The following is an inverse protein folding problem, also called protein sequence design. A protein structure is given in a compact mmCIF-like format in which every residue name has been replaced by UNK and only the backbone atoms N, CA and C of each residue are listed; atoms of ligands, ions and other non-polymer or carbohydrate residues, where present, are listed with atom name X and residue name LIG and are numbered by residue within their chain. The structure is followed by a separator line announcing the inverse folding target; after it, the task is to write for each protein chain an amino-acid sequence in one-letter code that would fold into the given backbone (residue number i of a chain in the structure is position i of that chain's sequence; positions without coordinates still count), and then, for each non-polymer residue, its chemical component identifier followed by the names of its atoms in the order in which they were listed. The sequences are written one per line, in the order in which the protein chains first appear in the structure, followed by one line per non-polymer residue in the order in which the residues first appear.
data_IF_243097419950
#
_entry.id   IF_243097419950
#
_cell.length_a   1.000
_cell.length_b   1.000
_cell.length_c   1.000
_cell.angle_alpha   90.00
_cell.angle_beta   90.00
_cell.angle_gamma   90.00
#
_symmetry.space_group_name_H-M   'P 1'
#
loop_
_entity.id
_entity.type
_entity.pdbx_description
1 polymer ?
#
# COMPACT_ATOMS: atom_id res chain seq x y z
N UNK A 1 -3.14 -13.99 1.81
CA UNK A 1 -2.54 -14.53 1.65
C UNK A 1 -3.39 -15.94 0.61
N UNK A 2 -2.83 -15.78 -0.17
CA UNK A 2 -3.41 -17.64 -1.14
C UNK A 2 -3.02 -18.77 -0.98
N UNK A 3 -4.01 -19.90 -0.02
CA UNK A 3 -3.44 -20.98 0.07
C UNK A 3 -2.52 -22.14 -0.72
N UNK A 4 -2.91 -21.36 -1.76
CA UNK A 4 -2.05 -22.31 -2.91
C UNK A 4 -0.69 -22.08 -3.02
N UNK A 5 -0.34 -20.59 -2.96
CA UNK A 5 1.03 -20.32 -2.35
C UNK A 5 1.70 -20.68 -1.74
N UNK A 6 1.19 -20.43 -0.79
CA UNK A 6 1.69 -21.92 0.86
C UNK A 6 1.83 -22.91 0.75
N UNK A 7 0.83 -23.93 -0.07
CA UNK A 7 1.13 -25.25 -0.38
C UNK A 7 2.05 -25.21 -1.19
N UNK A 8 2.33 -24.84 -2.29
CA UNK A 8 3.17 -24.68 -3.09
C UNK A 8 4.99 -24.59 -2.24
N UNK A 9 5.13 -23.25 -1.44
CA UNK A 9 5.94 -22.94 -0.58
C UNK A 9 6.46 -24.30 0.40
N UNK A 10 5.25 -24.92 0.63
CA UNK A 10 5.55 -26.51 2.47
C UNK A 10 6.02 -27.54 1.31
N UNK A 11 5.95 -27.56 -0.19
CA UNK A 11 5.65 -28.45 -0.86
C UNK A 11 4.72 -29.49 -0.06
N UNK A 12 3.77 -29.02 -0.20
CA UNK A 12 2.44 -30.14 0.03
C UNK A 12 1.50 -29.58 -0.85
N UNK A 13 0.25 -30.60 -0.75
CA UNK A 13 -0.78 -30.99 -2.64
C UNK A 13 -1.83 -29.45 -1.29
N UNK A 14 -2.25 -28.92 -2.38
CA UNK A 14 -3.16 -27.78 -2.05
C UNK A 14 -4.51 -28.13 -1.33
N UNK A 15 -4.71 -29.37 -1.91
CA UNK A 15 -6.06 -30.04 -1.54
C UNK A 15 -5.75 -30.63 0.13
N UNK A 16 -4.58 -30.56 0.18
CA UNK A 16 -4.12 -30.83 1.92
C UNK A 16 -4.06 -29.84 2.80
N UNK A 17 -3.38 -28.89 2.33
CA UNK A 17 -3.56 -27.45 3.20
C UNK A 17 -4.81 -26.65 3.16
N UNK A 18 -5.59 -26.67 2.09
CA UNK A 18 -7.23 -26.98 2.02
C UNK A 18 -8.19 -27.81 3.02
N UNK A 19 -8.12 -28.58 3.18
CA UNK A 19 -8.15 -29.67 3.96
C UNK A 19 -8.04 -29.50 5.33
N UNK A 20 -6.60 -29.43 5.66
CA UNK A 20 -6.48 -28.70 7.06
C UNK A 20 -6.93 -27.74 7.76
N UNK A 21 -6.91 -26.85 6.62
CA UNK A 21 -8.04 -24.77 6.87
C UNK A 21 -9.64 -25.67 7.17
N UNK A 22 -9.88 -25.92 6.52
CA UNK A 22 -11.49 -26.41 6.57
C UNK A 22 -11.69 -27.37 7.66
N UNK A 23 -10.64 -28.58 8.13
CA UNK A 23 -11.04 -29.52 9.23
C UNK A 23 -10.67 -28.65 10.61
N UNK A 24 -9.90 -27.57 10.72
CA UNK A 24 -9.10 -26.59 11.39
C UNK A 24 -10.16 -25.58 11.78
N UNK A 25 -11.15 -25.18 11.10
CA UNK A 25 -11.91 -23.92 10.25
C UNK A 25 -12.25 -22.76 11.73
N UNK A 26 -12.45 -23.49 13.11
CA UNK A 26 -12.84 -22.94 14.19
C UNK A 26 -11.57 -21.99 15.13
N UNK A 27 -10.25 -23.18 14.44
CA UNK A 27 -9.00 -22.30 15.48
C UNK A 27 -8.74 -21.36 14.30
N UNK A 28 -9.09 -21.38 12.90
CA UNK A 28 -8.27 -20.30 12.59
C UNK A 28 -9.51 -19.39 12.12
N UNK A 29 -10.75 -19.27 12.65
CA UNK A 29 -11.94 -18.17 12.99
C UNK A 29 -11.52 -17.26 14.01
N UNK A 30 -10.70 -18.22 14.85
CA UNK A 30 -10.03 -17.17 16.25
C UNK A 30 -9.63 -15.80 15.42
N UNK A 31 -8.98 -16.20 14.78
CA UNK A 31 -7.69 -15.48 14.51
C UNK A 31 -8.53 -14.45 13.35
N UNK A 32 -9.23 -14.45 13.38
CA UNK A 32 -10.52 -13.61 11.83
C UNK A 32 -11.26 -14.84 10.78
N UNK A 33 -12.18 -13.61 10.27
CA UNK A 33 -13.02 -14.04 9.48
C UNK A 33 -12.07 -15.03 8.22
N UNK A 34 -11.84 -16.37 8.30
CA UNK A 34 -11.57 -17.02 6.99
C UNK A 34 -12.55 -16.68 5.65
N UNK A 35 -11.85 -16.64 4.67
CA UNK A 35 -12.55 -16.54 3.66
C UNK A 35 -12.24 -17.68 2.70
N UNK A 36 -13.36 -18.06 1.70
CA UNK A 36 -13.22 -18.81 0.56
C UNK A 36 -13.30 -18.37 -0.44
N UNK A 37 -12.15 -19.07 -1.78
CA UNK A 37 -12.47 -17.86 -2.96
C UNK A 37 -12.61 -19.56 -3.74
N UNK A 38 -13.28 -19.37 -5.30
CA UNK A 38 -13.08 -20.42 -6.77
C UNK A 38 -12.66 -19.47 -7.64
N UNK A 39 -11.29 -19.64 -7.85
CA UNK A 39 -10.80 -19.48 -9.55
C UNK A 39 -10.18 -20.28 -10.43
N UNK A 40 -9.99 -20.21 -11.06
CA UNK A 40 -9.09 -21.15 -12.39
C UNK A 40 -8.09 -21.56 -11.72
N UNK A 41 -7.66 -23.04 -11.85
CA UNK A 41 -6.60 -23.39 -11.38
C UNK A 41 -5.44 -22.67 -12.15
N UNK A 42 -4.19 -22.70 -11.65
CA UNK A 42 -2.95 -22.00 -12.30
C UNK A 42 -2.84 -22.92 -13.51
N UNK A 43 -2.27 -22.91 -14.30
CA UNK A 43 -2.15 -23.72 -15.50
C UNK A 43 -3.45 -25.06 -16.08
N UNK A 44 -4.24 -24.87 -16.00
CA UNK A 44 -5.72 -25.48 -16.00
C UNK A 44 -6.11 -24.97 -17.88
N UNK A 45 -5.67 -26.06 -18.91
CA UNK A 45 -5.97 -25.80 -20.26
C UNK A 45 -7.57 -25.91 -20.26
N UNK A 46 -8.04 -26.41 -19.11
CA UNK A 46 -9.61 -27.40 -19.24
C UNK A 46 -10.80 -26.29 -18.45
N UNK A 47 -10.26 -25.32 -17.97
CA UNK A 47 -11.07 -24.50 -17.37
C UNK A 47 -11.51 -24.82 -15.88
N UNK A 48 -10.76 -25.68 -15.27
CA UNK A 48 -11.57 -26.12 -13.94
C UNK A 48 -11.01 -25.10 -12.69
N UNK A 49 -12.13 -25.18 -11.81
CA UNK A 49 -11.63 -24.30 -10.79
C UNK A 49 -11.22 -25.02 -9.57
N UNK A 50 -10.57 -24.19 -8.77
CA UNK A 50 -10.37 -24.78 -7.16
C UNK A 50 -10.75 -23.91 -6.71
N UNK A 51 -11.20 -25.05 -5.50
CA UNK A 51 -11.67 -23.70 -3.82
C UNK A 51 -10.30 -23.62 -2.94
N UNK A 52 -9.63 -21.99 -2.89
CA UNK A 52 -8.38 -22.07 -2.20
C UNK A 52 -9.07 -20.90 -1.00
N UNK A 53 -8.36 -20.83 -0.01
CA UNK A 53 -8.50 -19.94 0.87
C UNK A 53 -7.86 -18.88 1.18
N UNK A 54 -8.55 -17.51 1.39
CA UNK A 54 -7.37 -16.27 1.60
C UNK A 54 -7.11 -15.80 3.37
N UNK A 55 -5.97 -15.98 3.04
CA UNK A 55 -5.14 -16.04 5.04
C UNK A 55 -4.98 -14.53 5.21
N UNK A 56 -5.54 -13.84 6.41
CA UNK A 56 -4.79 -12.85 6.68
C UNK A 56 -3.17 -13.51 7.47
N UNK A 57 -2.24 -12.67 8.42
CA UNK A 57 -1.17 -13.30 8.60
C UNK A 57 -1.16 -14.19 9.74
N UNK A 58 -2.05 -13.95 10.74
CA UNK A 58 -1.81 -14.71 12.64
C UNK A 58 -2.35 -16.42 11.62
N UNK A 59 -3.33 -16.29 10.48
CA UNK A 59 -3.65 -17.32 10.05
C UNK A 59 -2.96 -18.04 9.60
N UNK A 60 -1.96 -17.64 8.44
CA UNK A 60 -0.86 -17.71 8.01
C UNK A 60 0.24 -18.71 9.27
N UNK A 61 0.40 -17.93 10.19
CA UNK A 61 1.16 -18.23 11.38
C UNK A 61 0.36 -20.23 12.20
N UNK A 62 -0.53 -19.51 12.04
CA UNK A 62 -1.43 -20.98 12.34
C UNK A 62 -1.18 -22.22 11.88
N UNK A 63 -0.99 -21.87 10.12
CA UNK A 63 -1.31 -22.83 9.31
C UNK A 63 0.34 -23.69 9.28
N UNK A 64 1.22 -22.72 9.82
CA UNK A 64 2.40 -23.39 9.67
C UNK A 64 2.82 -24.08 10.91
N UNK A 65 2.19 -23.69 12.51
CA UNK A 65 2.17 -24.41 13.59
C UNK A 65 1.81 -26.03 13.23
N UNK A 66 0.93 -26.79 11.83
CA UNK A 66 0.62 -27.46 11.71
C UNK A 66 1.40 -28.32 11.16
N UNK A 67 2.55 -27.87 10.49
CA UNK A 67 3.53 -28.45 9.42
C UNK A 67 4.76 -28.67 10.40
N UNK A 68 5.15 -29.68 10.00
CA UNK A 68 6.05 -30.28 11.11
C UNK A 68 7.48 -29.69 10.34
N UNK A 69 8.67 -29.58 11.52
CA UNK A 69 9.88 -28.73 11.24
C UNK A 69 11.03 -29.51 10.62
N UNK A 70 10.63 -29.68 9.51
CA UNK A 70 11.95 -29.58 8.26
C UNK A 70 12.72 -28.56 8.13
N UNK A 71 13.88 -28.87 7.85
CA UNK A 71 15.11 -27.60 7.17
C UNK A 71 14.32 -26.56 6.91
N UNK A 72 13.62 -26.94 5.57
CA UNK A 72 12.62 -26.44 4.98
C UNK A 72 12.06 -25.84 5.36
N UNK A 73 10.86 -26.52 6.32
CA UNK A 73 9.47 -25.13 6.68
C UNK A 73 9.98 -24.36 7.72
N UNK A 74 11.03 -24.96 8.50
CA UNK A 74 12.03 -24.04 8.85
C UNK A 74 12.29 -22.83 8.68
N UNK A 75 12.95 -22.77 7.10
CA UNK A 75 13.59 -21.78 6.36
C UNK A 75 12.25 -20.44 5.71
N UNK A 76 11.04 -21.79 5.57
CA UNK A 76 9.62 -20.63 5.38
C UNK A 76 9.34 -20.16 6.47
N UNK A 77 8.75 -20.66 7.51
CA UNK A 77 8.45 -20.03 8.81
C UNK A 77 9.57 -18.56 8.77
N UNK A 78 10.82 -18.74 8.41
CA UNK A 78 11.55 -17.42 9.24
C UNK A 78 11.22 -16.61 8.00
N UNK A 79 11.03 -16.49 6.41
CA UNK A 79 11.11 -16.01 5.79
C UNK A 79 10.07 -15.07 5.92
N UNK A 80 8.81 -15.98 5.97
CA UNK A 80 7.35 -15.55 6.43
C UNK A 80 7.04 -14.69 7.41
N UNK A 81 8.03 -14.82 8.42
CA UNK A 81 7.66 -14.08 9.98
C UNK A 81 8.49 -12.36 9.47
N UNK A 82 9.23 -12.70 8.58
CA UNK A 82 10.15 -11.30 7.78
C UNK A 82 9.37 -10.84 7.21
N UNK A 83 8.64 -11.09 6.16
CA UNK A 83 8.12 -10.50 4.91
C UNK A 83 6.62 -10.24 5.66
N UNK A 84 5.93 -10.50 6.21
CA UNK A 84 5.01 -9.88 7.18
C UNK A 84 5.66 -8.92 7.95
N UNK A 85 6.45 -9.04 9.23
CA UNK A 85 7.06 -8.33 9.60
C UNK A 85 7.57 -6.87 8.96
N UNK A 86 8.35 -6.84 8.16
CA UNK A 86 8.69 -5.67 6.65
C UNK A 86 7.22 -5.13 6.46
N UNK A 87 6.43 -6.34 5.83
CA UNK A 87 4.92 -5.40 5.45
C UNK A 87 4.08 -4.75 6.45
N UNK A 88 4.18 -4.89 7.49
CA UNK A 88 3.64 -4.31 8.90
C UNK A 88 4.85 -2.66 9.24
N UNK A 89 5.65 -3.06 9.41
CA UNK A 89 6.47 -1.80 9.72
C UNK A 89 6.36 -1.19 7.91
N UNK A 90 6.35 -1.24 6.81
CA UNK A 90 5.95 -0.31 5.63
C UNK A 90 4.73 0.30 6.03
N UNK A 91 3.83 -0.61 6.27
CA UNK A 91 2.25 -0.02 6.62
C UNK A 91 1.80 0.88 7.73
N UNK A 92 2.97 0.56 9.10
CA UNK A 92 2.86 1.46 10.02
C UNK A 92 3.72 2.94 9.46
N UNK A 93 5.00 2.81 9.16
CA UNK A 93 5.46 4.13 8.78
C UNK A 93 5.14 5.04 7.59
N UNK A 94 3.63 4.13 6.83
CA UNK A 94 2.67 5.05 5.91
C UNK A 94 1.79 5.68 7.01
N UNK A 95 1.28 4.79 8.01
CA UNK A 95 0.21 5.97 8.69
C UNK A 95 0.89 6.40 9.87
N UNK A 96 2.23 6.65 10.46
CA UNK A 96 2.59 7.40 11.42
C UNK A 96 3.47 8.61 9.98
N UNK A 97 4.19 8.93 8.97
CA UNK A 97 4.46 9.60 8.70
C UNK A 97 3.85 10.42 8.17
N UNK A 98 2.95 9.12 6.86
CA UNK A 98 2.54 10.35 5.56
C UNK A 98 1.13 10.87 6.44
N UNK A 99 0.32 9.97 6.99
CA UNK A 99 -1.02 10.93 7.24
C UNK A 99 -1.48 12.19 8.02
N UNK A 100 -0.36 12.20 8.74
CA UNK A 100 -0.10 13.45 9.66
C UNK A 100 -0.05 14.67 8.35
N UNK A 101 1.08 14.57 7.51
CA UNK A 101 1.35 15.79 6.60
C UNK A 101 0.12 15.75 5.67
N UNK A 102 -0.89 14.82 4.93
CA UNK A 102 -1.35 14.73 4.49
C UNK A 102 -3.06 15.31 5.39
N UNK A 103 -2.80 15.14 6.53
CA UNK A 103 -3.98 15.75 6.77
C UNK A 103 -4.15 17.23 7.07
N UNK A 104 -2.68 17.48 7.46
CA UNK A 104 -2.47 19.22 7.65
C UNK A 104 -2.22 19.70 6.07
N UNK A 105 -1.86 19.40 4.86
CA UNK A 105 -1.74 20.08 3.60
C UNK A 105 -3.31 20.07 3.24
N UNK A 106 -4.26 18.89 3.67
CA UNK A 106 -5.71 19.22 3.41
C UNK A 106 -6.46 19.83 4.40
N UNK A 107 -6.43 19.95 5.57
CA UNK A 107 -6.95 21.46 6.15
C UNK A 107 -6.68 22.39 6.04
N UNK A 108 -5.35 22.83 5.94
CA UNK A 108 -4.92 24.38 5.13
C UNK A 108 -5.72 24.68 3.91
N UNK A 109 -5.72 23.31 2.88
CA UNK A 109 -6.37 24.11 1.22
C UNK A 109 -7.58 23.90 1.91
N UNK A 110 -8.82 23.35 2.64
CA UNK A 110 -9.66 23.95 3.00
C UNK A 110 -9.99 25.09 3.63
N UNK A 111 -9.46 25.50 4.01
CA UNK A 111 -9.77 26.94 5.23
C UNK A 111 -8.85 27.74 3.89
N UNK A 112 -8.49 27.45 3.02
CA UNK A 112 -8.15 28.67 1.77
C UNK A 112 -9.48 28.62 0.78
N UNK A 113 -9.63 27.23 0.33
CA UNK A 113 -10.67 27.13 -0.85
C UNK A 113 -12.40 27.82 0.41
N UNK A 114 -12.47 27.53 1.29
CA UNK A 114 -13.73 28.00 2.19
C UNK A 114 -14.97 26.82 1.59
N UNK A 115 -16.39 27.54 1.50
CA UNK A 115 -17.29 26.73 0.80
C UNK A 115 -17.20 26.99 -0.75
N UNK A 116 -16.62 27.36 -1.46
CA UNK A 116 -16.31 27.07 -2.97
C UNK A 116 -16.69 25.82 -3.17
N UNK A 117 -17.26 25.84 -4.62
CA UNK A 117 -17.77 24.52 -5.34
C UNK A 117 -16.58 23.76 -6.28
N UNK A 118 -15.31 24.77 -6.34
CA UNK A 118 -14.68 24.52 -7.16
C UNK A 118 -13.27 23.53 -5.33
N UNK A 119 -13.78 23.74 -4.42
CA UNK A 119 -12.52 23.16 -3.24
C UNK A 119 -11.97 21.72 -3.46
N UNK A 120 -12.74 20.81 -4.02
CA UNK A 120 -12.74 19.51 -4.19
C UNK A 120 -11.48 19.35 -5.07
N UNK A 121 -11.43 20.59 -6.50
CA UNK A 121 -10.78 20.81 -7.42
C UNK A 121 -9.23 21.37 -6.99
N UNK A 122 -9.27 21.82 -5.96
CA UNK A 122 -8.07 22.68 -5.55
C UNK A 122 -7.48 21.58 -4.95
N UNK A 123 -8.31 20.75 -3.72
CA UNK A 123 -7.06 19.47 -3.12
C UNK A 123 -6.98 18.51 -4.24
N UNK A 124 -7.42 18.25 -5.61
CA UNK A 124 -6.77 16.82 -6.48
C UNK A 124 -5.71 17.85 -7.16
N UNK A 125 -5.47 19.06 -7.17
CA UNK A 125 -4.59 19.91 -8.17
C UNK A 125 -3.40 19.74 -7.36
N UNK A 126 -3.28 19.98 -5.78
CA UNK A 126 -2.31 20.27 -5.32
C UNK A 126 -1.86 18.41 -4.64
N UNK A 127 -2.39 17.27 -4.72
CA UNK A 127 -2.41 16.46 -4.27
C UNK A 127 -1.74 15.64 -5.79
N UNK A 128 -2.06 16.05 -6.93
CA UNK A 128 -1.67 15.50 -8.35
C UNK A 128 0.00 15.95 -8.08
N UNK A 129 -0.04 17.61 -7.74
CA UNK A 129 1.97 18.07 -7.65
C UNK A 129 2.48 17.54 -6.87
N UNK A 130 1.84 17.53 -5.60
CA UNK A 130 2.29 16.95 -4.61
C UNK A 130 3.32 15.04 -5.23
N UNK A 131 2.65 14.43 -5.53
CA UNK A 131 2.64 13.09 -6.64
C UNK A 131 3.79 12.69 -7.41
N UNK A 132 3.68 14.26 -8.46
CA UNK A 132 4.57 13.92 -9.45
C UNK A 132 6.01 14.53 -8.81
N UNK A 133 6.22 15.48 -7.85
CA UNK A 133 7.39 15.77 -7.28
C UNK A 133 7.74 14.94 -6.80
N UNK A 134 7.27 13.70 -6.00
CA UNK A 134 8.02 12.44 -6.03
C UNK A 134 8.03 11.40 -6.89
N UNK A 135 7.99 11.68 -8.08
CA UNK A 135 7.82 10.36 -9.07
C UNK A 135 6.38 9.27 -8.83
N UNK A 136 5.75 9.75 -8.70
CA UNK A 136 4.50 8.88 -8.78
C UNK A 136 3.34 9.23 -9.84
N UNK A 137 2.03 8.82 -9.95
CA UNK A 137 0.91 8.54 -10.42
C UNK A 137 -0.16 8.89 -9.23
N UNK A 138 -1.54 9.30 -9.47
CA UNK A 138 -2.19 8.74 -8.71
C UNK A 138 -3.08 7.73 -8.46
N UNK A 139 -2.88 7.37 -7.09
CA UNK A 139 -3.40 6.21 -6.64
C UNK A 139 -2.06 5.01 -6.39
N UNK A 140 -0.46 5.73 -6.46
CA UNK A 140 0.60 4.71 -6.63
C UNK A 140 1.04 4.72 -5.33
N UNK A 141 0.56 5.59 -4.54
CA UNK A 141 1.77 5.90 -3.42
C UNK A 141 1.39 4.57 -2.43
N UNK A 142 0.34 3.43 -2.13
CA UNK A 142 0.31 2.27 -1.46
C UNK A 142 1.05 1.37 -2.30
N UNK A 143 2.24 1.42 -3.40
CA UNK A 143 3.05 0.93 -3.78
C UNK A 143 4.47 1.24 -3.91
N UNK A 144 4.45 2.45 -3.51
CA UNK A 144 5.94 3.58 -3.28
C UNK A 144 6.74 3.30 -2.40
N UNK A 145 8.41 2.79 -3.28
CA UNK A 145 9.07 2.56 -2.48
C UNK A 145 9.36 4.09 -1.08
N UNK A 146 10.46 2.90 -0.47
CA UNK A 146 10.77 4.26 0.68
C UNK A 146 11.26 5.64 0.30
N UNK A 147 12.18 5.47 -0.88
CA UNK A 147 12.95 7.33 -1.56
C UNK A 147 11.18 8.14 -1.62
N UNK A 148 10.63 7.10 -2.68
CA UNK A 148 9.07 7.65 -3.02
C UNK A 148 8.52 8.32 -2.03
N UNK A 149 8.16 7.83 -0.99
CA UNK A 149 7.40 8.28 0.24
C UNK A 149 8.07 9.36 1.07
N UNK A 150 9.55 9.56 1.25
CA UNK A 150 10.01 10.49 1.58
C UNK A 150 9.80 11.63 1.03
N UNK A 151 9.84 11.34 -0.21
CA UNK A 151 9.72 12.78 -0.93
C UNK A 151 8.17 13.04 -1.46
N UNK A 152 7.30 12.61 -0.88
CA UNK A 152 5.92 12.84 -0.98
C UNK A 152 5.96 13.84 0.75
N UNK A 153 6.04 12.98 2.13
CA UNK A 153 6.33 13.74 2.89
C UNK A 153 7.06 14.52 2.95
N UNK A 154 8.03 15.32 2.44
CA UNK A 154 8.63 16.85 2.05
C UNK A 154 8.26 17.71 1.45
N UNK A 155 7.54 17.26 0.15
CA UNK A 155 6.96 17.94 -0.61
C UNK A 155 5.41 18.36 0.23
N UNK A 156 4.81 17.35 1.06
CA UNK A 156 3.38 18.09 1.70
C UNK A 156 4.03 19.16 2.51
N UNK A 157 4.75 18.85 3.80
CA UNK A 157 5.78 19.83 4.49
C UNK A 157 5.99 21.22 3.73
N UNK A 158 6.43 21.14 2.48
CA UNK A 158 7.07 22.20 1.74
C UNK A 158 5.54 23.09 1.22
N UNK A 159 4.68 22.14 0.28
CA UNK A 159 3.33 22.86 0.39
C UNK A 159 2.98 23.44 1.38
N UNK A 160 2.41 22.88 2.35
CA UNK A 160 1.75 23.76 3.88
C UNK A 160 2.26 25.06 4.31
N UNK A 161 3.81 24.81 4.41
CA UNK A 161 5.28 25.57 3.94
C UNK A 161 4.89 27.04 3.03
N UNK A 162 4.50 27.13 2.29
CA UNK A 162 4.73 27.83 1.15
C UNK A 162 2.94 28.40 1.22
N UNK A 163 2.08 27.63 1.56
CA UNK A 163 0.81 28.15 1.20
C UNK A 163 0.27 28.96 2.37
N UNK A 164 1.40 28.93 3.42
CA UNK A 164 0.75 29.66 4.69
C UNK A 164 0.82 31.45 4.25
N UNK A 165 0.04 31.75 4.96
CA UNK A 165 -0.36 33.80 4.35
C UNK A 165 -0.75 33.71 2.78
N UNK A 166 -1.23 32.52 2.14
CA UNK A 166 -2.07 33.34 1.00
C UNK A 166 -3.04 33.90 1.43
N UNK A 167 -3.19 34.75 0.31
CA UNK A 167 -5.03 35.58 0.51
C UNK A 167 -6.05 34.65 -0.09
N UNK A 168 -6.12 33.73 -0.87
CA UNK A 168 -7.06 32.64 -1.80
C UNK A 168 -6.09 31.32 -1.99
N UNK A 169 -7.10 30.42 -2.27
CA UNK A 169 -6.76 29.09 -2.87
C UNK A 169 -5.75 28.97 -3.94
N UNK A 170 -5.87 30.32 -5.12
CA UNK A 170 -5.26 30.17 -6.57
C UNK A 170 -4.02 30.38 -6.08
N UNK A 171 -3.80 31.73 -5.16
CA UNK A 171 -1.78 32.06 -4.80
C UNK A 171 -1.39 30.89 -3.99
N UNK A 172 -2.48 30.12 -3.17
CA UNK A 172 -1.76 29.26 -2.42
C UNK A 172 -1.41 28.49 -3.15
N UNK A 173 -1.78 27.61 -4.68
CA UNK A 173 -1.46 26.91 -5.26
C UNK A 173 -0.35 27.41 -6.41
N UNK A 174 -0.17 28.68 -6.71
CA UNK A 174 0.92 29.25 -6.83
C UNK A 174 2.21 29.03 -6.24
N UNK A 175 1.87 29.19 -5.12
CA UNK A 175 2.96 29.27 -4.50
C UNK A 175 3.87 27.77 -3.84
N UNK A 176 2.54 26.89 -3.47
CA UNK A 176 3.23 25.59 -3.63
C UNK A 176 3.79 24.87 -4.70
N UNK A 177 3.58 25.43 -5.83
CA UNK A 177 4.12 24.85 -7.45
C UNK A 177 5.13 25.52 -7.43
N UNK A 178 5.60 26.67 -7.23
CA UNK A 178 7.32 26.82 -7.18
C UNK A 178 8.02 26.31 -5.85
N UNK A 179 7.65 26.39 -5.08
CA UNK A 179 8.27 25.42 -4.03
C UNK A 179 8.46 24.10 -4.26
N UNK A 180 7.26 23.26 -4.82
CA UNK A 180 7.58 22.15 -5.37
C UNK A 180 8.26 21.94 -6.43
N UNK A 181 8.51 22.59 -7.03
CA UNK A 181 9.70 22.52 -8.49
C UNK A 181 10.91 22.31 -8.32
N UNK A 182 11.28 23.71 -6.68
CA UNK A 182 12.63 23.57 -6.59
C UNK A 182 12.91 22.32 -5.68
N UNK A 183 12.06 21.34 -5.06
CA UNK A 183 12.67 20.22 -4.44
C UNK A 183 12.39 19.11 -5.76
N UNK A 184 11.62 18.96 -6.87
CA UNK A 184 11.93 18.27 -7.43
C UNK A 184 13.18 18.31 -8.30
N UNK A 185 13.85 19.54 -8.88
CA UNK A 185 15.08 19.99 -9.28
C UNK A 185 16.28 19.52 -8.16
N UNK A 186 16.09 19.61 -7.17
CA UNK A 186 16.90 19.31 -6.11
C UNK A 186 17.03 17.54 -5.78
N UNK A 187 15.64 16.56 -5.99
CA UNK A 187 15.54 15.74 -5.86
C UNK A 187 16.50 14.79 -6.83
N UNK A 188 16.85 15.00 -7.85
CA UNK A 188 17.25 14.76 -9.18
C UNK A 188 16.37 13.40 -9.45
N UNK A 189 15.28 13.21 -8.64
CA UNK A 189 14.09 12.21 -9.12
C UNK A 189 13.42 12.33 -11.07
N UNK A 190 14.05 11.79 -11.40
CA UNK A 190 12.98 11.77 -12.77
C UNK A 190 11.95 11.68 -12.82
N UNK A 191 11.15 12.54 -13.24
CA UNK A 191 9.28 12.29 -13.07
C UNK A 191 9.36 11.25 -14.51
N UNK A 192 8.11 10.52 -14.22
CA UNK A 192 7.47 10.13 -15.17
C UNK A 192 7.39 10.70 -16.35
N UNK A 193 8.31 9.98 -17.77
CA UNK A 193 8.51 11.08 -18.72
C UNK A 193 7.13 11.25 -19.12
N UNK A 194 7.08 12.20 -19.94
CA UNK A 194 5.46 12.35 -20.42
C UNK A 194 5.52 12.14 -22.09
N UNK A 195 5.08 10.91 -22.04
CA UNK A 195 5.04 10.20 -23.31
C UNK A 195 3.68 10.53 -23.93
N UNK A 196 3.23 11.69 -24.23
CA UNK A 196 1.78 12.34 -24.99
C UNK A 196 2.14 13.18 -26.02
N UNK A 197 1.97 13.23 -27.32
CA UNK A 197 2.24 13.80 -28.45
C UNK A 197 0.75 14.94 -28.58
#
# INVERSE_FOLDING_TARGET
MDSRLLADALGLQHRSVFKLISDNRADFAELGKVRFEIAASPGSATGQASKFALLNEDQCYLLLTYSRNTERVRKLKLRLVQAFREARSAAEMRRSEYLPGYHRLHEDIQALAGDSPNARFVHLNVNRLVNRTAGLDAGERHRAAAPQLAAVILAQNLATRAMRGAGDHHEAFARAKVALHSLQDLLALAGPEHHGA
#
